data_IF_626549054019
#
_entry.id   IF_626549054019
#
_cell.length_a   1.000
_cell.length_b   1.000
_cell.length_c   1.000
_cell.angle_alpha   90.00
_cell.angle_beta   90.00
_cell.angle_gamma   90.00
#
_symmetry.space_group_name_H-M   'P 1'
#
loop_
_entity.id
_entity.type
_entity.pdbx_description
1 polymer ?
#
# COMPACT_ATOMS: atom_id res chain seq x y z
N UNK A 1 13.43 9.77 -17.30
CA UNK A 1 14.35 9.12 -16.20
C UNK A 1 13.75 9.04 -14.46
N UNK A 2 13.63 7.99 -14.09
CA UNK A 2 13.61 8.17 -12.72
C UNK A 2 14.35 8.26 -11.79
N UNK A 3 14.02 9.36 -10.78
CA UNK A 3 15.16 10.28 -9.89
C UNK A 3 14.93 9.02 -8.18
N UNK A 4 16.21 8.60 -7.63
CA UNK A 4 16.03 7.87 -6.41
C UNK A 4 14.72 8.80 -5.58
N UNK A 5 13.90 8.33 -4.61
CA UNK A 5 13.41 9.02 -4.21
C UNK A 5 14.44 9.26 -3.12
N UNK A 6 14.98 9.99 -1.92
CA UNK A 6 15.83 10.37 -0.92
C UNK A 6 14.60 9.33 0.56
N UNK A 7 15.17 8.68 0.90
CA UNK A 7 14.34 8.35 2.49
C UNK A 7 13.52 9.00 3.21
N UNK A 8 14.05 10.03 3.91
CA UNK A 8 13.35 10.76 4.33
C UNK A 8 12.06 11.89 4.02
N UNK A 9 11.95 11.57 2.87
CA UNK A 9 11.04 11.64 1.45
C UNK A 9 10.01 10.94 1.45
N UNK A 10 10.20 9.67 2.10
CA UNK A 10 8.94 8.16 1.41
C UNK A 10 7.89 8.52 3.08
N UNK A 11 7.15 7.70 2.93
CA UNK A 11 5.92 7.21 3.92
C UNK A 11 6.55 6.68 4.87
N UNK A 12 7.30 5.68 4.75
CA UNK A 12 8.26 4.96 5.64
C UNK A 12 8.52 5.66 7.00
N UNK A 13 9.72 6.51 5.80
CA UNK A 13 11.02 7.19 6.89
C UNK A 13 9.84 8.12 7.84
N UNK A 14 9.03 8.56 7.22
CA UNK A 14 8.20 9.39 7.89
C UNK A 14 6.96 9.25 9.06
N UNK A 15 6.61 7.82 9.08
CA UNK A 15 6.31 6.80 9.99
C UNK A 15 7.23 6.43 11.10
N UNK A 16 8.38 6.04 10.48
CA UNK A 16 9.14 5.44 11.08
C UNK A 16 10.01 6.53 12.13
N UNK A 17 9.70 7.87 11.89
CA UNK A 17 10.25 8.76 12.44
C UNK A 17 9.73 9.42 13.98
N UNK A 18 8.16 8.92 13.24
CA UNK A 18 6.80 9.98 14.16
C UNK A 18 6.71 8.81 15.10
N UNK A 19 6.80 7.31 14.98
CA UNK A 19 6.75 6.38 16.00
C UNK A 19 8.23 5.76 16.53
N UNK A 20 9.21 6.22 16.35
CA UNK A 20 10.70 6.05 16.82
C UNK A 20 10.81 5.54 18.28
N UNK A 21 9.83 6.26 19.15
CA UNK A 21 9.94 5.84 20.39
C UNK A 21 9.40 4.20 20.65
N UNK A 22 8.59 3.97 20.02
CA UNK A 22 7.72 3.13 20.37
C UNK A 22 7.80 1.60 20.03
N UNK A 23 8.58 1.20 18.94
CA UNK A 23 8.93 -0.09 18.77
C UNK A 23 7.93 -0.17 17.12
N UNK A 24 8.68 0.46 16.10
CA UNK A 24 8.06 0.50 14.88
C UNK A 24 8.48 -0.30 13.25
N UNK A 25 7.94 -1.48 12.85
CA UNK A 25 8.34 -2.08 12.04
C UNK A 25 7.86 -1.49 10.43
N UNK A 26 8.71 -1.93 9.52
CA UNK A 26 7.95 -1.34 8.15
C UNK A 26 8.46 -2.16 7.05
N UNK A 27 7.27 -2.91 6.79
CA UNK A 27 6.87 -3.91 5.39
C UNK A 27 6.64 -3.47 4.53
N UNK A 28 7.88 -3.63 3.12
CA UNK A 28 7.38 -3.62 2.06
C UNK A 28 6.97 -5.44 1.19
N UNK A 29 5.63 -5.40 0.45
CA UNK A 29 5.45 -6.90 -0.36
C UNK A 29 4.84 -6.31 -1.48
N UNK A 30 5.60 -6.45 -2.26
CA UNK A 30 5.18 -6.19 -3.63
C UNK A 30 5.13 -7.58 -4.65
N UNK A 31 3.92 -7.82 -5.37
CA UNK A 31 3.98 -9.04 -6.53
C UNK A 31 4.81 -8.95 -7.88
N UNK A 32 5.35 -6.73 -7.75
CA UNK A 32 5.80 -7.06 -8.71
C UNK A 32 7.07 -6.33 -8.86
N UNK A 33 8.26 -6.27 -9.94
CA UNK A 33 9.55 -6.03 -9.63
C UNK A 33 9.23 -4.80 -10.80
N UNK A 34 8.97 -4.55 -12.07
CA UNK A 34 8.47 -3.61 -12.83
C UNK A 34 7.76 -2.36 -12.20
N UNK A 35 8.51 -0.99 -12.59
CA UNK A 35 8.18 -0.10 -12.04
C UNK A 35 8.17 0.12 -10.16
N UNK A 36 8.40 -0.71 -9.59
CA UNK A 36 8.62 -0.75 -8.60
C UNK A 36 10.06 -1.01 -8.25
N UNK A 37 11.25 -1.10 -8.50
CA UNK A 37 12.84 -1.41 -8.73
C UNK A 37 13.14 -0.93 -7.55
N UNK A 38 14.37 -1.34 -6.61
CA UNK A 38 15.05 -1.02 -5.47
C UNK A 38 16.75 -1.21 -6.22
N UNK A 39 17.52 -1.67 -7.16
CA UNK A 39 18.65 -1.63 -7.33
C UNK A 39 19.16 -0.61 -7.15
N UNK A 40 20.56 -0.39 -8.02
CA UNK A 40 21.76 0.67 -7.55
C UNK A 40 20.90 1.85 -8.93
N UNK A 41 20.57 2.74 -8.51
CA UNK A 41 20.15 3.77 -9.02
C UNK A 41 18.94 4.07 -9.39
N UNK A 42 18.39 3.07 -9.30
CA UNK A 42 16.48 2.82 -9.49
C UNK A 42 15.68 3.44 -8.16
N UNK A 43 14.20 3.56 -8.65
CA UNK A 43 13.26 4.77 -7.90
C UNK A 43 13.40 4.66 -6.35
N UNK A 44 13.17 3.15 -5.64
CA UNK A 44 13.06 2.37 -4.54
C UNK A 44 14.27 2.21 -3.84
N UNK A 45 15.79 2.52 -3.95
CA UNK A 45 17.08 1.90 -4.25
C UNK A 45 16.95 2.21 -2.54
N UNK A 46 16.92 3.74 -2.35
CA UNK A 46 17.36 4.09 -0.88
C UNK A 46 16.00 3.71 0.15
N UNK A 47 14.69 3.90 0.02
CA UNK A 47 13.77 2.81 0.51
C UNK A 47 14.08 1.52 0.76
N UNK A 48 14.44 0.72 0.11
CA UNK A 48 15.04 -0.99 0.15
C UNK A 48 15.72 -0.66 1.15
N UNK A 49 16.74 -0.27 1.27
CA UNK A 49 17.90 -0.23 2.90
C UNK A 49 17.34 -0.23 4.05
N UNK A 50 16.39 0.85 4.48
CA UNK A 50 15.72 1.35 5.09
C UNK A 50 14.12 0.61 5.76
N UNK A 51 14.04 -0.24 5.30
CA UNK A 51 12.42 -0.77 5.54
C UNK A 51 13.00 -2.36 6.33
N UNK A 52 12.44 -2.39 7.34
CA UNK A 52 12.90 -3.62 8.14
C UNK A 52 12.82 -5.29 7.23
N UNK A 53 11.76 -4.91 6.13
CA UNK A 53 11.12 -6.38 5.65
C UNK A 53 11.07 -5.85 4.44
N UNK A 54 11.66 -6.13 3.08
CA UNK A 54 11.90 -6.14 2.06
C UNK A 54 11.56 -7.57 1.19
N UNK A 55 10.30 -7.21 0.32
CA UNK A 55 9.55 -8.46 -0.41
C UNK A 55 9.55 -7.73 -1.62
N UNK A 56 10.57 -6.69 -2.52
CA UNK A 56 10.16 -6.22 -3.52
C UNK A 56 10.85 -6.40 -5.14
N UNK A 57 11.71 -7.28 -4.84
CA UNK A 57 12.97 -7.75 -5.75
C UNK A 57 12.83 -8.83 -7.08
N UNK A 58 11.39 -9.72 -6.70
CA UNK A 58 10.73 -10.68 -6.98
C UNK A 58 9.53 -10.65 -7.40
N UNK A 59 8.80 -11.24 -8.40
CA UNK A 59 7.75 -10.89 -8.78
C UNK A 59 7.06 -12.61 -8.56
N UNK A 60 6.06 -12.07 -8.50
CA UNK A 60 5.16 -13.46 -7.30
C UNK A 60 3.70 -13.49 -7.56
N UNK A 61 2.83 -14.39 -7.25
CA UNK A 61 1.84 -14.39 -7.36
C UNK A 61 0.63 -14.00 -6.43
N UNK A 62 -0.34 -13.76 -6.09
CA UNK A 62 -1.38 -13.75 -5.52
C UNK A 62 -1.14 -15.20 -3.98
N UNK A 63 -1.22 -16.08 -4.96
CA UNK A 63 -1.12 -17.35 -4.06
C UNK A 63 0.18 -17.39 -3.21
N UNK A 64 0.93 -16.56 -3.47
CA UNK A 64 2.49 -16.59 -2.58
C UNK A 64 2.65 -15.43 -1.63
N UNK A 65 2.05 -13.96 -2.76
CA UNK A 65 2.05 -12.83 -1.70
C UNK A 65 0.80 -12.76 -0.66
N UNK A 66 0.09 -13.26 -0.87
CA UNK A 66 -0.88 -13.45 0.22
C UNK A 66 -0.83 -14.46 1.25
N UNK A 67 -0.40 -15.69 1.23
CA UNK A 67 0.25 -15.82 2.85
C UNK A 67 1.26 -15.47 2.91
N UNK A 68 2.00 -14.80 2.45
CA UNK A 68 3.12 -14.24 3.02
C UNK A 68 2.73 -12.78 3.56
N UNK A 69 2.18 -12.40 3.37
CA UNK A 69 0.92 -10.99 3.55
C UNK A 69 0.40 -11.18 4.87
N UNK A 70 -0.44 -12.45 5.10
CA UNK A 70 -1.35 -12.69 6.42
C UNK A 70 0.33 -13.12 7.54
N UNK A 71 1.10 -13.36 6.90
CA UNK A 71 2.25 -14.23 7.96
C UNK A 71 3.04 -13.21 8.17
N UNK A 72 3.29 -11.91 7.94
CA UNK A 72 3.88 -10.90 8.33
C UNK A 72 3.28 -10.33 9.10
N UNK A 73 1.72 -9.89 8.82
CA UNK A 73 0.77 -9.62 10.33
C UNK A 73 0.75 -10.26 11.57
N UNK A 74 0.96 -11.12 11.34
CA UNK A 74 0.98 -12.20 12.73
C UNK A 74 2.43 -11.98 13.43
N UNK A 75 3.38 -11.88 12.26
CA UNK A 75 4.78 -11.70 12.62
C UNK A 75 4.87 -10.08 14.06
N UNK A 76 4.31 -9.03 12.92
CA UNK A 76 4.83 -7.45 13.45
C UNK A 76 3.25 -7.06 13.88
N UNK A 77 2.96 -8.03 14.46
CA UNK A 77 1.87 -7.77 15.71
C UNK A 77 1.96 -7.84 17.05
N UNK A 78 3.17 -7.80 17.60
CA UNK A 78 3.38 -7.95 18.92
C UNK A 78 2.97 -6.95 19.98
N UNK A 79 2.52 -6.91 21.25
CA UNK A 79 1.97 -6.12 22.17
C UNK A 79 3.16 -4.81 22.42
N UNK A 80 2.71 -3.93 21.69
CA UNK A 80 4.24 -2.51 21.93
C UNK A 80 4.61 -2.65 20.80
N UNK A 81 5.08 -3.09 20.09
CA UNK A 81 5.25 -3.41 18.28
C UNK A 81 4.13 -2.19 17.59
N UNK A 82 4.25 -1.33 16.94
CA UNK A 82 3.48 -0.64 15.65
C UNK A 82 4.15 -0.91 14.48
N UNK A 83 3.51 -0.89 13.76
CA UNK A 83 3.36 -1.54 11.78
C UNK A 83 3.29 -0.02 10.91
N UNK A 84 3.94 -0.35 9.88
CA UNK A 84 3.37 -0.14 8.26
C UNK A 84 3.69 -1.05 7.28
N UNK A 85 2.58 -1.97 7.02
CA UNK A 85 3.00 -2.76 5.98
C UNK A 85 1.93 -1.99 4.56
N UNK A 86 3.51 -1.96 3.59
CA UNK A 86 2.50 -1.74 1.77
C UNK A 86 2.50 -3.25 1.49
N UNK A 87 1.53 -3.58 0.86
CA UNK A 87 1.04 -4.92 0.11
C UNK A 87 0.50 -4.93 -1.01
N UNK A 88 0.94 -5.08 -1.79
CA UNK A 88 0.75 -4.91 -3.60
C UNK A 88 0.93 -6.31 -4.35
N UNK A 89 -0.87 -6.54 -5.01
CA UNK A 89 -1.09 -7.53 -6.05
C UNK A 89 -0.96 -7.03 -7.60
N UNK A 90 -0.73 -7.97 -7.98
CA UNK A 90 -0.26 -7.37 -9.75
C UNK A 90 -1.76 -8.00 -10.51
N UNK A 91 -2.10 -8.59 -9.83
CA UNK A 91 -3.09 -9.49 -10.27
C UNK A 91 -4.02 -9.27 -11.69
N UNK A 92 -4.81 -8.44 -11.15
CA UNK A 92 -5.70 -7.37 -11.58
C UNK A 92 -4.84 -7.20 -13.26
N UNK A 93 -3.98 -6.30 -12.97
CA UNK A 93 -3.08 -6.12 -13.87
C UNK A 93 -2.75 -7.10 -15.23
N UNK A 94 -1.95 -8.00 -14.40
CA UNK A 94 -1.67 -9.06 -15.29
C UNK A 94 -2.60 -9.54 -16.41
N UNK A 95 -3.65 -9.65 -15.27
CA UNK A 95 -4.69 -10.75 -16.24
C UNK A 95 -5.69 -9.68 -17.49
N UNK A 96 -5.76 -8.16 -16.48
CA UNK A 96 -6.47 -7.49 -17.38
C UNK A 96 -5.86 -7.18 -18.44
N UNK A 97 -4.25 -6.76 -18.90
CA UNK A 97 -3.94 -7.41 -19.82
C UNK A 97 -3.59 -8.29 -20.60
N UNK A 98 -4.37 -9.83 -20.01
CA UNK A 98 -4.51 -10.92 -21.09
C UNK A 98 -5.77 -11.24 -21.48
N UNK A 99 -6.77 -10.88 -20.72
CA UNK A 99 -8.16 -11.28 -21.14
C UNK A 99 -8.79 -10.27 -21.00
N UNK A 100 -8.76 -8.46 -20.77
CA UNK A 100 -9.50 -7.74 -20.43
C UNK A 100 -9.92 -7.39 -19.59
N UNK A 101 -10.26 -6.04 -19.18
CA UNK A 101 -11.03 -6.06 -18.21
C UNK A 101 -12.65 -5.94 -18.15
N UNK A 102 -13.79 -6.66 -17.72
CA UNK A 102 -14.72 -6.96 -17.93
C UNK A 102 -14.34 -8.72 -18.26
N UNK A 103 -13.48 -9.20 -18.09
CA UNK A 103 -13.07 -10.84 -18.86
C UNK A 103 -13.63 -11.64 -17.37
N UNK A 104 -14.12 -12.67 -17.38
CA UNK A 104 -14.29 -13.97 -15.77
C UNK A 104 -12.88 -13.67 -15.27
N UNK A 105 -11.96 -14.03 -15.78
CA UNK A 105 -10.46 -14.01 -15.62
C UNK A 105 -10.08 -12.95 -15.23
N UNK A 106 -10.04 -11.67 -15.55
CA UNK A 106 -10.15 -10.61 -14.48
C UNK A 106 -10.71 -10.35 -13.30
N UNK A 107 -12.11 -10.82 -13.30
CA UNK A 107 -13.08 -10.78 -12.25
C UNK A 107 -12.70 -11.73 -11.08
N UNK A 108 -12.40 -12.97 -11.48
CA UNK A 108 -11.86 -13.63 -11.01
C UNK A 108 -10.00 -13.50 -10.09
N UNK A 109 -9.54 -12.91 -10.80
CA UNK A 109 -8.39 -11.85 -10.18
C UNK A 109 -9.45 -11.18 -9.25
N UNK A 110 -9.57 -10.14 -9.29
CA UNK A 110 -10.51 -8.82 -8.43
C UNK A 110 -10.62 -9.74 -6.92
N UNK A 111 -11.36 -10.83 -7.21
CA UNK A 111 -12.55 -11.55 -5.87
C UNK A 111 -11.03 -12.46 -5.29
N UNK A 112 -9.73 -13.09 -6.35
CA UNK A 112 -8.64 -13.69 -5.64
C UNK A 112 -8.02 -12.47 -4.15
N UNK A 113 -7.59 -11.76 -4.64
CA UNK A 113 -7.41 -10.53 -4.07
C UNK A 113 -8.21 -9.99 -3.06
N UNK A 114 -9.28 -10.27 -3.19
CA UNK A 114 -10.12 -9.38 -2.20
C UNK A 114 -10.14 -10.58 -1.23
N UNK A 115 -10.19 -12.04 -1.09
CA UNK A 115 -10.27 -12.95 -0.50
C UNK A 115 -9.37 -12.84 0.39
N UNK A 116 -7.82 -12.33 0.32
CA UNK A 116 -6.57 -12.36 1.04
C UNK A 116 -6.54 -10.83 1.41
N UNK A 117 -7.38 -9.73 0.92
CA UNK A 117 -7.76 -8.87 2.12
C UNK A 117 -8.24 -9.36 2.99
N UNK A 118 -9.25 -9.91 2.88
CA UNK A 118 -10.03 -10.96 4.08
C UNK A 118 -9.33 -11.06 4.92
N UNK A 119 -8.37 -12.07 3.99
CA UNK A 119 -7.52 -12.99 4.97
C UNK A 119 -6.36 -11.99 6.29
N UNK A 120 -6.41 -11.14 5.24
CA UNK A 120 -5.35 -10.66 6.26
C UNK A 120 -5.96 -9.70 6.98
N UNK A 121 -7.16 -8.65 7.37
CA UNK A 121 -8.03 -8.14 8.24
C UNK A 121 -9.01 -9.19 8.99
N UNK A 122 -8.86 -11.15 9.00
CA UNK A 122 -8.97 -11.54 10.22
C UNK A 122 -7.64 -12.18 10.76
N UNK A 123 -6.88 -11.89 10.39
CA UNK A 123 -5.37 -12.27 11.16
C UNK A 123 -4.83 -10.78 11.73
N UNK A 124 -5.53 -9.89 11.77
CA UNK A 124 -5.74 -8.64 12.53
C UNK A 124 -6.24 -8.37 13.67
N UNK A 125 -7.51 -9.25 13.26
CA UNK A 125 -8.57 -9.89 14.30
C UNK A 125 -8.31 -10.37 15.26
N UNK A 126 -7.76 -11.20 14.89
CA UNK A 126 -7.01 -13.07 15.28
C UNK A 126 -5.77 -12.44 16.57
N UNK A 127 -5.33 -11.41 16.11
CA UNK A 127 -3.90 -10.94 16.87
C UNK A 127 -4.85 -9.75 18.04
N UNK A 128 -5.85 -9.61 17.77
CA UNK A 128 -6.41 -8.36 18.59
C UNK A 128 -6.40 -6.97 18.84
N UNK A 129 -5.45 -6.81 17.15
CA UNK A 129 -5.19 -4.99 16.78
C UNK A 129 -6.28 -4.99 15.85
N UNK A 130 -6.82 -5.46 15.41
CA UNK A 130 -7.83 -5.03 14.19
C UNK A 130 -8.73 -3.39 14.43
N UNK A 131 -9.05 -3.38 15.92
CA UNK A 131 -10.21 -2.13 15.87
C UNK A 131 -8.84 -0.96 16.13
N UNK A 132 -7.24 -0.83 16.16
CA UNK A 132 -6.24 -0.19 16.37
C UNK A 132 -5.72 0.17 14.90
N UNK A 133 -6.06 -0.43 14.10
CA UNK A 133 -5.30 -1.04 12.57
C UNK A 133 -5.88 0.00 11.32
N UNK A 134 -5.75 0.77 10.65
CA UNK A 134 -6.03 1.33 10.05
C UNK A 134 -5.59 0.86 8.70
N UNK A 135 -6.64 0.34 8.03
CA UNK A 135 -6.58 -0.34 6.80
C UNK A 135 -7.12 0.43 5.00
N UNK A 136 -6.02 0.40 4.43
CA UNK A 136 -6.19 1.11 3.24
C UNK A 136 -6.10 0.65 1.82
N UNK A 137 -7.08 0.43 1.19
CA UNK A 137 -7.35 -0.30 -0.27
C UNK A 137 -6.96 0.76 -0.89
N UNK A 138 -6.24 0.72 -2.05
CA UNK A 138 -5.83 1.90 -3.36
C UNK A 138 -5.64 1.14 -4.22
N UNK A 139 -6.24 1.73 -5.28
CA UNK A 139 -5.52 1.77 -7.13
C UNK A 139 -4.71 2.63 -7.55
N UNK A 140 -3.98 2.31 -8.44
CA UNK A 140 -2.93 3.09 -8.88
C UNK A 140 -3.11 3.75 -10.20
N UNK A 141 -4.27 2.66 -10.88
CA UNK A 141 -5.05 2.99 -11.95
C UNK A 141 -5.74 1.79 -12.25
N UNK A 142 -6.68 2.00 -13.04
CA UNK A 142 -7.57 1.49 -14.12
C UNK A 142 -7.67 0.68 -15.37
N UNK A 143 -8.47 -0.06 -15.95
CA UNK A 143 -8.11 -0.41 -17.62
C UNK A 143 -9.50 0.02 -18.01
N UNK A 144 -9.20 0.78 -19.45
CA UNK A 144 -10.02 0.80 -20.48
C UNK A 144 -11.68 0.29 -20.65
N UNK A 145 -12.84 0.30 -20.21
CA UNK A 145 -13.59 -0.61 -20.12
C UNK A 145 -13.66 -1.35 -21.68
N UNK A 146 -13.73 -2.66 -21.17
CA UNK A 146 -13.65 -4.07 -22.66
C UNK A 146 -12.16 -3.66 -22.66
N UNK A 147 -11.34 -3.02 -22.40
CA UNK A 147 -10.57 -2.99 -22.85
C UNK A 147 -9.26 -4.42 -22.52
N UNK A 148 -7.55 -4.01 -23.35
CA UNK A 148 -6.64 -4.93 -23.01
C UNK A 148 -5.95 -3.93 -22.13
N UNK A 149 -5.88 -2.61 -22.11
CA UNK A 149 -4.84 -1.37 -21.68
C UNK A 149 -5.65 -0.13 -20.82
N UNK A 150 -4.72 0.70 -20.12
CA UNK A 150 -4.46 1.61 -18.89
C UNK A 150 -4.12 2.93 -19.85
N UNK A 151 -4.60 3.18 -20.97
CA UNK A 151 -3.85 4.27 -21.73
C UNK A 151 -4.92 5.10 -21.44
N UNK A 152 -5.54 5.60 -20.58
CA UNK A 152 -6.48 6.77 -20.30
C UNK A 152 -7.09 6.44 -19.34
N UNK A 153 -6.57 6.03 -17.70
CA UNK A 153 -7.46 5.52 -16.82
C UNK A 153 -7.13 6.57 -15.73
N UNK A 154 -7.92 7.99 -16.05
CA UNK A 154 -7.29 9.54 -15.14
C UNK A 154 -8.12 8.90 -13.58
N UNK A 155 -9.23 7.86 -13.41
CA UNK A 155 -9.62 7.10 -11.99
C UNK A 155 -8.89 6.25 -11.28
N UNK A 156 -8.40 6.76 -10.17
CA UNK A 156 -8.59 5.83 -8.67
C UNK A 156 -9.38 5.91 -7.71
N UNK A 157 -9.30 4.90 -7.23
CA UNK A 157 -10.10 5.03 -5.76
C UNK A 157 -9.50 4.94 -4.44
N UNK A 158 -10.04 4.90 -3.37
CA UNK A 158 -9.08 4.93 -2.10
C UNK A 158 -9.96 4.54 -1.02
N UNK A 159 -10.51 3.19 -0.38
CA UNK A 159 -11.34 2.72 0.79
C UNK A 159 -10.30 2.51 1.94
N UNK A 160 -11.17 2.52 3.20
CA UNK A 160 -10.71 2.50 4.71
C UNK A 160 -11.67 1.78 5.59
N UNK A 161 -11.10 1.17 6.50
CA UNK A 161 -11.90 0.82 7.76
C UNK A 161 -12.06 2.07 8.65
N UNK A 162 -11.37 2.63 8.78
CA UNK A 162 -11.11 3.59 9.66
C UNK A 162 -12.53 4.74 10.09
N UNK A 163 -12.19 5.38 8.77
CA UNK A 163 -13.83 6.73 8.48
C UNK A 163 -13.73 7.07 7.42
N UNK A 164 -15.39 7.63 6.95
CA UNK A 164 -15.67 8.57 5.81
C UNK A 164 -14.41 9.05 5.12
N UNK A 165 -14.33 9.17 4.06
CA UNK A 165 -13.24 10.56 2.98
C UNK A 165 -14.37 10.53 2.10
N UNK A 166 -14.21 12.29 2.18
CA UNK A 166 -14.51 12.65 0.68
C UNK A 166 -13.12 12.58 -0.29
N UNK A 167 -14.39 13.13 -1.38
CA UNK A 167 -13.21 13.00 -3.32
C UNK A 167 -12.03 13.77 -3.03
N UNK A 168 -11.00 13.37 -3.68
CA UNK A 168 -9.72 13.61 -3.53
C UNK A 168 -9.14 13.25 -5.20
N UNK A 169 -7.62 13.23 -4.76
CA UNK A 169 -6.57 12.66 -6.13
C UNK A 169 -6.07 12.17 -5.05
N UNK A 170 -4.90 11.11 -6.33
CA UNK A 170 -4.33 9.91 -5.88
C UNK A 170 -2.69 10.95 -4.56
N UNK A 171 -2.68 12.09 -4.98
CA UNK A 171 -1.40 12.58 -4.67
C UNK A 171 -1.82 12.63 -2.93
N UNK A 172 -3.63 12.80 -2.36
CA UNK A 172 -3.89 12.73 -1.32
C UNK A 172 -3.64 11.70 0.05
N UNK A 173 -3.45 10.61 -0.94
CA UNK A 173 -3.53 9.21 -0.30
C UNK A 173 -2.25 9.17 0.83
N UNK A 174 -0.99 9.89 0.16
CA UNK A 174 -0.32 9.67 1.71
C UNK A 174 -0.62 10.28 2.65
N UNK A 175 -0.76 11.76 2.56
CA UNK A 175 -1.39 13.03 3.15
C UNK A 175 -2.43 12.12 4.52
N UNK A 176 -3.02 11.50 3.67
CA UNK A 176 -4.38 11.03 4.43
C UNK A 176 -3.88 9.62 5.39
N UNK A 177 -2.65 8.99 4.90
CA UNK A 177 -2.19 7.30 5.29
C UNK A 177 -1.57 8.45 7.03
N UNK A 178 -0.87 9.01 6.76
CA UNK A 178 0.08 10.05 7.70
C UNK A 178 -1.16 10.36 8.83
N UNK A 179 -2.17 11.10 8.19
CA UNK A 179 -2.97 11.87 9.25
C UNK A 179 -3.70 10.70 10.19
N UNK A 180 -4.14 9.40 9.60
CA UNK A 180 -4.26 8.33 10.40
C UNK A 180 -3.65 7.85 11.63
N UNK A 181 -2.49 8.38 11.47
CA UNK A 181 -1.63 7.44 11.99
C UNK A 181 -1.51 8.28 13.55
N UNK A 182 -1.49 9.76 13.71
CA UNK A 182 -0.70 10.88 14.38
C UNK A 182 0.08 12.07 13.58
N UNK A 183 1.07 11.26 12.36
CA UNK A 183 1.67 12.00 11.75
C UNK A 183 1.31 13.28 11.79
N UNK A 184 2.40 14.18 12.08
CA UNK A 184 2.67 15.81 11.59
C UNK A 184 2.65 16.20 10.18
N UNK A 185 1.79 16.08 9.10
CA UNK A 185 1.87 15.88 7.99
C UNK A 185 1.97 17.25 6.95
N UNK A 186 1.52 18.35 8.47
CA UNK A 186 1.78 19.68 7.59
C UNK A 186 3.32 20.22 7.40
N UNK A 187 4.22 19.70 8.52
CA UNK A 187 5.04 20.10 8.95
C UNK A 187 6.32 19.82 7.83
N UNK A 188 6.12 18.32 7.37
CA UNK A 188 6.84 17.76 6.39
C UNK A 188 7.39 18.56 5.21
N UNK A 189 8.86 18.32 5.26
CA UNK A 189 9.95 19.28 4.33
C UNK A 189 10.10 18.37 2.87
N UNK A 190 10.25 18.64 1.75
CA UNK A 190 8.95 19.35 1.13
C UNK A 190 7.26 18.90 1.88
N UNK A 191 6.23 19.92 1.61
CA UNK A 191 5.56 19.42 1.90
C UNK A 191 4.38 18.66 0.79
N UNK A 192 3.76 17.64 0.93
CA UNK A 192 2.80 17.09 0.59
C UNK A 192 2.25 18.02 -0.52
N UNK A 193 2.33 17.62 -1.76
CA UNK A 193 0.97 18.69 -2.47
C UNK A 193 -0.02 18.37 -2.39
N UNK A 194 -0.83 17.16 -1.93
CA UNK A 194 -2.20 16.75 -1.41
C UNK A 194 -2.49 17.05 0.33
N UNK A 195 -3.56 17.05 0.32
CA UNK A 195 -4.07 17.01 1.86
C UNK A 195 -4.86 15.91 2.40
N UNK A 196 -5.13 15.53 3.38
CA UNK A 196 -5.81 14.74 3.84
C UNK A 196 -7.50 14.69 3.79
N UNK A 197 -8.36 13.48 3.66
CA UNK A 197 -9.32 13.58 2.63
C UNK A 197 -10.38 12.64 3.67
N UNK A 198 -10.13 13.40 4.86
CA UNK A 198 -10.93 12.83 6.43
C UNK A 198 -11.40 13.97 6.58
N UNK A 199 -13.29 13.52 6.03
CA UNK A 199 -14.82 14.17 6.65
C UNK A 199 -14.67 14.68 7.90
N UNK A 200 -13.96 14.29 9.03
CA UNK A 200 -13.78 14.68 10.68
C UNK A 200 -12.70 15.29 10.70
N UNK A 201 -12.56 16.18 11.90
CA UNK A 201 -11.38 17.18 12.38
C UNK A 201 -10.94 15.81 13.67
N UNK A 202 -9.82 15.71 13.63
CA UNK A 202 -9.09 14.39 15.08
C UNK A 202 -9.55 14.69 16.13
#
# INVERSE_FOLDING_TARGET
DFRIIPHDLTLFARLETHFAAEGFATIWLSSKVDRMRAGPGEVWSDTRAHVDFWDGDVSRGATVTGPLAVSLVERHTAPGIGFFAFVHFREPDSVGHQSGENSPEYDAALIAIDQWLGRIRDALDERGVGATTAVFVATDHGFAEGGLHHKRSPDAWLATNWAPLRDGAQWDVAPTVLWACGADWRHYLPSFPGRPLWTEAR
#
